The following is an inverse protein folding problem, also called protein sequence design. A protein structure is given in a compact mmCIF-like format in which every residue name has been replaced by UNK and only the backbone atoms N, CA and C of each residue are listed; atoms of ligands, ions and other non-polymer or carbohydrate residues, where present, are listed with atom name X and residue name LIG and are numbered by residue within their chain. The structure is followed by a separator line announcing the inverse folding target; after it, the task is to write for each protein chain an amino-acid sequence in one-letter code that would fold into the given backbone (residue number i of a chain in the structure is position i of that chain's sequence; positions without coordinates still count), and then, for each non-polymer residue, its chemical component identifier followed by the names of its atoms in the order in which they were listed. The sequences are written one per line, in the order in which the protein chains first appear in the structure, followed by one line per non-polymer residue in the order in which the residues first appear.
data_IF_030592027407
#
_entry.id   IF_030592027407
#
_cell.length_a   1.000
_cell.length_b   1.000
_cell.length_c   1.000
_cell.angle_alpha   90.00
_cell.angle_beta   90.00
_cell.angle_gamma   90.00
#
_symmetry.space_group_name_H-M   'P 1'
#
loop_
_entity.id
_entity.type
_entity.pdbx_description
1 polymer ?
#
# COMPACT_ATOMS: atom_id res chain seq x y z
N UNK A 1 14.86 -27.44 4.81
CA UNK A 1 15.91 -27.62 5.86
C UNK A 1 15.98 -26.08 5.91
N UNK A 2 15.08 -25.90 7.14
CA UNK A 2 15.82 -24.17 7.57
C UNK A 2 16.68 -23.62 8.00
N UNK A 3 17.79 -22.72 7.27
CA UNK A 3 18.81 -22.30 8.15
C UNK A 3 18.78 -20.88 8.94
N UNK A 4 18.61 -21.30 10.19
CA UNK A 4 18.23 -20.27 11.13
C UNK A 4 19.91 -19.13 11.32
N UNK A 5 19.22 -17.68 10.70
CA UNK A 5 20.79 -16.92 11.15
C UNK A 5 21.11 -16.40 12.94
N UNK A 6 22.08 -16.78 12.92
CA UNK A 6 22.45 -16.29 14.79
C UNK A 6 22.87 -14.97 14.16
N UNK A 7 22.70 -13.94 15.16
CA UNK A 7 22.86 -13.16 15.82
C UNK A 7 24.22 -12.58 16.84
N UNK A 8 25.38 -12.61 16.41
CA UNK A 8 26.46 -12.41 17.26
C UNK A 8 26.31 -10.99 18.05
N UNK A 9 26.30 -10.99 19.46
CA UNK A 9 26.13 -9.78 20.14
C UNK A 9 27.81 -9.84 20.37
N UNK A 10 28.39 -8.31 19.76
CA UNK A 10 29.54 -8.45 20.56
C UNK A 10 29.30 -7.49 22.02
N UNK A 11 29.67 -7.71 23.02
CA UNK A 11 30.21 -7.28 24.33
C UNK A 11 31.18 -6.35 24.18
N UNK A 12 31.63 -5.19 24.22
CA UNK A 12 32.92 -3.98 24.58
C UNK A 12 32.08 -3.72 25.54
N UNK A 13 33.16 -3.72 26.91
CA UNK A 13 33.49 -3.42 28.16
C UNK A 13 33.49 -1.63 28.63
N UNK A 14 32.97 -1.23 29.76
CA UNK A 14 32.91 0.00 30.18
C UNK A 14 33.62 0.77 30.73
N UNK A 15 34.59 1.11 30.49
CA UNK A 15 35.09 2.30 31.83
C UNK A 15 34.43 2.89 32.14
N UNK A 16 34.54 3.28 33.57
CA UNK A 16 33.66 4.32 34.31
C UNK A 16 34.63 5.35 34.53
N UNK A 17 34.42 6.70 34.08
CA UNK A 17 34.85 7.98 34.79
C UNK A 17 33.35 8.99 35.16
N UNK A 18 34.10 9.21 36.57
CA UNK A 18 33.04 10.09 37.42
C UNK A 18 33.81 11.32 36.95
N UNK A 19 32.58 12.63 36.65
CA UNK A 19 32.68 13.76 36.38
C UNK A 19 31.38 14.44 36.88
N UNK A 20 32.00 15.54 37.86
CA UNK A 20 30.66 15.84 38.32
C UNK A 20 29.30 16.99 37.58
N UNK A 21 28.62 16.92 38.78
CA UNK A 21 27.16 17.92 38.20
C UNK A 21 27.34 19.06 37.54
N UNK A 22 26.41 19.01 36.33
CA UNK A 22 25.53 19.99 36.04
C UNK A 22 23.93 19.33 35.93
N UNK A 23 22.98 20.23 36.96
CA UNK A 23 21.86 20.34 36.47
C UNK A 23 21.14 20.65 35.19
N UNK A 24 21.12 19.49 34.67
CA UNK A 24 20.45 19.10 33.14
C UNK A 24 18.99 19.18 33.71
N UNK A 25 17.92 20.33 32.89
CA UNK A 25 16.93 20.48 33.03
C UNK A 25 16.40 19.47 32.27
N UNK A 26 15.48 18.62 32.61
CA UNK A 26 14.63 17.78 31.78
C UNK A 26 13.93 18.08 31.45
N UNK A 27 14.11 18.33 30.07
CA UNK A 27 13.50 18.45 28.89
C UNK A 27 12.29 17.40 28.52
N UNK A 28 11.44 17.57 29.26
CA UNK A 28 9.79 16.50 29.21
C UNK A 28 9.77 16.72 26.90
N UNK A 29 10.50 15.24 26.89
CA UNK A 29 10.82 14.70 25.82
C UNK A 29 9.21 13.77 25.94
N UNK A 30 8.54 14.68 25.67
CA UNK A 30 6.92 13.80 25.22
C UNK A 30 7.00 12.85 23.86
N UNK A 31 6.97 11.54 24.17
CA UNK A 31 7.09 10.74 23.27
C UNK A 31 6.01 10.61 22.24
N UNK A 32 5.65 11.65 22.30
CA UNK A 32 3.87 11.22 21.04
C UNK A 32 3.73 12.04 19.80
N UNK A 33 5.23 12.02 19.15
CA UNK A 33 5.69 12.83 17.85
C UNK A 33 6.46 12.50 17.17
N UNK A 34 6.41 10.65 17.14
CA UNK A 34 6.59 9.93 16.10
C UNK A 34 6.62 9.41 14.99
N UNK A 35 5.64 10.62 14.52
CA UNK A 35 4.31 10.15 13.60
C UNK A 35 5.32 10.76 12.35
N UNK A 36 5.19 10.48 10.98
CA UNK A 36 5.83 11.07 9.63
C UNK A 36 5.14 12.35 9.91
N UNK A 37 5.75 13.32 9.21
CA UNK A 37 5.33 14.66 9.29
C UNK A 37 3.98 14.56 8.29
N UNK A 38 3.09 15.55 8.03
CA UNK A 38 1.87 15.49 7.79
C UNK A 38 1.82 15.64 6.16
N UNK A 39 2.79 15.65 5.49
CA UNK A 39 2.85 15.81 3.84
C UNK A 39 3.64 14.86 3.53
N UNK A 40 4.06 13.44 4.53
CA UNK A 40 4.17 12.14 4.21
C UNK A 40 3.23 10.73 3.98
N UNK A 41 2.25 11.07 4.76
CA UNK A 41 1.15 10.19 4.93
C UNK A 41 0.11 10.04 3.59
N UNK A 42 -0.20 8.69 3.26
CA UNK A 42 -0.80 9.32 2.03
C UNK A 42 -2.58 9.27 2.98
N UNK A 43 -2.96 10.44 2.11
CA UNK A 43 -4.48 10.69 2.71
C UNK A 43 -5.53 9.06 2.67
N UNK A 44 -6.26 9.00 3.75
CA UNK A 44 -7.30 8.14 3.53
C UNK A 44 -7.17 7.01 5.02
N UNK A 45 -8.32 6.59 5.28
CA UNK A 45 -7.90 5.73 6.93
C UNK A 45 -8.04 3.91 6.32
N UNK A 46 -8.07 3.90 5.16
CA UNK A 46 -8.09 2.32 4.22
C UNK A 46 -7.84 2.65 2.96
N UNK A 47 -7.02 1.39 2.39
CA UNK A 47 -6.01 0.98 1.56
C UNK A 47 -6.45 0.39 1.06
N UNK A 48 -7.06 -0.17 -0.22
CA UNK A 48 -7.48 -1.11 -1.11
C UNK A 48 -6.52 -1.33 -2.73
N UNK A 49 -5.49 -2.11 -2.41
CA UNK A 49 -4.86 -2.61 -3.54
C UNK A 49 -5.04 -4.24 -4.19
N UNK A 50 -4.99 -3.53 -5.35
CA UNK A 50 -5.35 -4.94 -6.16
C UNK A 50 -4.62 -4.85 -7.31
N UNK A 51 -4.33 -6.10 -7.34
CA UNK A 51 -3.32 -6.61 -8.84
C UNK A 51 -3.86 -7.50 -9.39
N UNK A 52 -3.69 -7.24 -10.93
CA UNK A 52 -4.35 -7.95 -12.45
C UNK A 52 -3.59 -8.92 -12.61
N UNK A 53 -3.49 -9.69 -13.22
CA UNK A 53 -3.42 -10.45 -14.65
C UNK A 53 -3.99 -11.05 -15.55
N UNK A 54 -3.52 -10.32 -16.75
CA UNK A 54 -4.29 -10.09 -18.29
C UNK A 54 -4.73 -11.52 -18.38
N UNK A 55 -5.36 -12.28 -19.48
CA UNK A 55 -5.29 -13.65 -19.87
C UNK A 55 -4.51 -13.29 -20.82
N UNK A 56 -4.63 -11.92 -21.73
CA UNK A 56 -3.68 -11.98 -22.60
C UNK A 56 -3.05 -10.46 -22.76
N UNK A 57 -2.01 -10.33 -23.06
CA UNK A 57 -1.29 -8.66 -22.26
C UNK A 57 -0.81 -8.13 -23.78
N UNK A 58 -2.06 -8.21 -24.60
CA UNK A 58 -2.35 -7.38 -25.58
C UNK A 58 -2.20 -5.89 -25.88
N UNK A 59 -2.19 -5.01 -26.32
CA UNK A 59 -2.00 -3.38 -26.71
C UNK A 59 -3.56 -3.18 -25.89
N UNK A 60 -4.29 -4.10 -27.29
CA UNK A 60 -5.97 -3.96 -27.44
C UNK A 60 -6.64 -4.36 -26.13
N UNK A 61 -6.40 -5.18 -25.10
CA UNK A 61 -6.67 -5.76 -24.32
C UNK A 61 -6.41 -4.84 -23.00
N UNK A 62 -5.39 -4.64 -22.81
CA UNK A 62 -5.02 -3.67 -22.06
C UNK A 62 -5.50 -2.67 -22.15
N UNK A 63 -5.82 -1.77 -23.73
CA UNK A 63 -6.08 -0.15 -23.60
C UNK A 63 -7.92 -0.45 -23.27
N UNK A 64 -8.24 -2.06 -23.42
CA UNK A 64 -9.78 -2.09 -23.20
C UNK A 64 -10.20 -2.43 -21.52
N UNK A 65 -9.27 -2.79 -20.67
CA UNK A 65 -9.27 -3.31 -19.38
C UNK A 65 -9.07 -1.76 -18.89
N UNK A 66 -8.00 -1.14 -19.05
CA UNK A 66 -8.09 0.61 -18.40
C UNK A 66 -8.83 1.60 -18.74
N UNK A 67 -9.50 1.13 -20.02
CA UNK A 67 -10.91 2.14 -20.51
C UNK A 67 -12.20 1.55 -19.48
N UNK A 68 -12.16 0.72 -18.86
CA UNK A 68 -13.27 -0.02 -18.16
C UNK A 68 -12.66 0.53 -16.47
N UNK A 69 -11.38 0.24 -16.38
CA UNK A 69 -11.52 0.55 -15.03
C UNK A 69 -11.47 1.70 -14.60
N UNK A 70 -11.16 2.72 -15.50
CA UNK A 70 -11.04 3.95 -15.28
C UNK A 70 -12.33 5.05 -15.24
N UNK A 71 -13.23 3.89 -16.51
CA UNK A 71 -14.42 4.06 -16.38
C UNK A 71 -15.13 4.45 -14.95
N UNK A 72 -14.97 3.13 -14.73
CA UNK A 72 -15.68 2.13 -13.14
C UNK A 72 -15.41 3.87 -11.85
N UNK A 73 -13.83 3.58 -11.74
CA UNK A 73 -13.24 4.32 -10.65
C UNK A 73 -13.94 5.80 -10.59
N UNK A 74 -13.85 6.77 -12.05
CA UNK A 74 -14.65 7.79 -11.80
C UNK A 74 -16.00 8.45 -11.55
N UNK A 75 -16.93 6.71 -11.41
CA UNK A 75 -18.48 6.72 -10.86
C UNK A 75 -18.65 7.06 -9.25
N UNK A 76 -17.34 6.80 -8.78
CA UNK A 76 -17.63 6.55 -7.45
C UNK A 76 -16.72 7.64 -6.12
N UNK A 77 -17.50 8.12 -5.85
CA UNK A 77 -17.32 9.32 -4.93
C UNK A 77 -16.79 9.29 -3.48
N UNK A 78 -16.83 7.53 -2.98
CA UNK A 78 -16.19 7.34 -2.04
C UNK A 78 -14.78 7.01 -2.08
N UNK A 79 -14.23 7.10 -3.44
CA UNK A 79 -12.85 6.99 -3.27
C UNK A 79 -12.41 7.86 -3.68
N UNK A 80 -11.38 8.07 -2.30
CA UNK A 80 -10.07 9.74 -2.17
C UNK A 80 -9.12 9.40 -3.44
N UNK A 81 -8.48 9.00 -3.44
CA UNK A 81 -7.27 8.88 -4.18
C UNK A 81 -7.17 7.48 -5.08
N UNK A 82 -6.49 7.69 -6.33
CA UNK A 82 -6.63 6.74 -7.48
C UNK A 82 -5.36 6.77 -8.04
N UNK A 83 -4.61 5.58 -7.78
CA UNK A 83 -3.31 5.10 -8.71
C UNK A 83 -3.50 3.86 -9.58
N UNK A 84 -3.50 4.40 -10.79
CA UNK A 84 -3.39 2.95 -12.03
C UNK A 84 -2.08 2.38 -12.39
N UNK A 85 -1.23 1.43 -12.64
CA UNK A 85 -0.36 1.68 -13.35
C UNK A 85 -0.32 0.53 -13.60
N UNK A 86 1.30 -0.03 -14.41
CA UNK A 86 2.05 -1.56 -14.81
C UNK A 86 2.79 -1.17 -14.13
N UNK A 87 3.58 -2.37 -13.63
CA UNK A 87 4.73 -2.56 -13.28
C UNK A 87 5.63 -1.82 -14.00
N UNK A 88 6.27 -0.96 -12.77
CA UNK A 88 7.69 -0.43 -12.51
C UNK A 88 8.74 -1.35 -13.06
N UNK A 89 9.78 -0.69 -14.04
CA UNK A 89 11.14 -1.19 -14.64
C UNK A 89 11.77 -1.28 -13.18
N UNK A 90 11.79 -2.20 -12.31
CA UNK A 90 12.89 -2.44 -11.05
C UNK A 90 13.33 -3.62 -10.61
N UNK A 91 14.56 -3.39 -10.82
CA UNK A 91 15.06 -4.94 -10.54
C UNK A 91 15.59 -5.20 -8.86
N UNK A 92 15.14 -6.01 -8.08
CA UNK A 92 15.50 -6.52 -6.75
C UNK A 92 15.02 -8.20 -6.74
N UNK A 93 15.56 -8.86 -6.29
CA UNK A 93 15.04 -9.98 -5.80
C UNK A 93 13.30 -10.61 -4.89
N UNK A 94 12.85 -9.13 -4.25
CA UNK A 94 12.27 -9.04 -3.49
C UNK A 94 10.62 -8.36 -4.24
N UNK A 95 10.89 -8.20 -5.33
CA UNK A 95 9.61 -7.95 -6.67
C UNK A 95 9.25 -8.53 -7.52
N UNK A 96 8.06 -8.03 -7.22
CA UNK A 96 6.80 -9.31 -7.90
C UNK A 96 6.59 -7.95 -9.35
N UNK A 97 6.89 -8.53 -10.27
CA UNK A 97 6.72 -7.50 -11.48
C UNK A 97 5.67 -8.83 -12.71
N UNK A 98 5.39 -9.35 -11.88
CA UNK A 98 4.50 -10.21 -12.93
C UNK A 98 3.07 -10.16 -13.21
N UNK A 99 2.22 -9.26 -12.72
CA UNK A 99 1.05 -8.56 -12.59
C UNK A 99 1.21 -7.41 -14.26
N UNK A 100 0.15 -6.92 -14.69
CA UNK A 100 -0.11 -6.71 -15.96
C UNK A 100 -0.69 -5.04 -15.61
N UNK A 101 -1.31 -5.10 -14.43
CA UNK A 101 -1.71 -3.79 -13.52
C UNK A 101 -2.09 -3.69 -12.22
N UNK A 102 -1.37 -2.72 -11.53
CA UNK A 102 -2.26 -2.37 -10.22
C UNK A 102 -3.17 -1.02 -10.37
N UNK A 103 -3.72 -1.15 -9.25
CA UNK A 103 -4.56 -0.57 -8.48
C UNK A 103 -4.83 0.20 -7.39
N UNK A 104 -4.59 1.14 -6.66
CA UNK A 104 -4.19 1.39 -5.32
C UNK A 104 -5.69 2.71 -4.89
N UNK A 105 -6.41 1.98 -4.38
CA UNK A 105 -7.57 3.28 -4.04
C UNK A 105 -7.13 3.26 -2.23
N UNK A 106 -7.87 4.90 -1.97
CA UNK A 106 -7.56 5.11 -0.53
C UNK A 106 -9.26 5.76 -0.21
N UNK A 107 -10.04 5.02 1.00
CA UNK A 107 -10.96 5.33 1.53
C UNK A 107 -10.74 6.32 2.99
N UNK A 108 -11.62 7.09 3.15
CA UNK A 108 -11.83 7.40 4.53
C UNK A 108 -11.63 6.30 5.72
N UNK A 109 -12.28 5.47 5.20
CA UNK A 109 -12.74 4.40 6.73
C UNK A 109 -12.91 2.90 5.89
N UNK A 110 -13.23 2.10 6.18
CA UNK A 110 -13.21 0.63 5.87
C UNK A 110 -15.28 0.52 5.61
N UNK A 111 -15.93 1.60 6.12
CA UNK A 111 -17.23 1.95 5.72
C UNK A 111 -17.20 2.63 3.75
N UNK A 112 -16.87 3.24 4.25
CA UNK A 112 -16.53 3.69 2.52
C UNK A 112 -16.27 2.88 0.94
N UNK A 113 -15.67 2.17 2.11
CA UNK A 113 -14.83 0.98 1.34
C UNK A 113 -15.87 -0.20 0.93
N UNK A 114 -16.68 -0.40 1.90
CA UNK A 114 -17.39 -1.28 1.98
C UNK A 114 -18.57 -0.59 1.10
N UNK A 115 -19.30 0.34 1.40
CA UNK A 115 -20.29 1.09 -0.16
C UNK A 115 -19.57 1.05 -1.33
N UNK A 116 -18.49 1.01 -1.50
CA UNK A 116 -17.72 0.65 -2.87
C UNK A 116 -17.92 -0.18 -3.61
N UNK A 117 -17.55 -1.48 -2.69
CA UNK A 117 -17.63 -2.85 -3.04
C UNK A 117 -19.50 -3.34 -3.35
N UNK A 118 -20.26 -2.40 -2.94
CA UNK A 118 -21.60 -3.02 -3.07
C UNK A 118 -22.16 -1.48 -4.38
N UNK A 119 -21.34 -0.86 -4.61
CA UNK A 119 -21.59 0.18 -5.48
C UNK A 119 -21.68 -0.62 -7.09
N UNK A 120 -22.61 -0.23 -7.57
CA UNK A 120 -23.39 -0.51 -9.23
C UNK A 120 -22.16 -0.46 -10.31
N UNK A 121 -21.16 0.61 -10.66
CA UNK A 121 -20.54 0.77 -10.88
C UNK A 121 -19.55 -0.14 -10.62
N UNK A 122 -19.08 -0.42 -9.59
CA UNK A 122 -18.67 -1.85 -9.06
C UNK A 122 -18.71 -2.64 -9.66
N UNK A 123 -20.05 -3.37 -9.60
CA UNK A 123 -20.62 -4.40 -9.87
C UNK A 123 -20.45 -4.56 -11.72
N UNK A 124 -20.77 -3.33 -11.96
CA UNK A 124 -20.85 -3.53 -13.86
C UNK A 124 -19.53 -3.26 -14.13
N UNK A 125 -18.61 -2.68 -13.63
CA UNK A 125 -16.83 -3.10 -13.89
C UNK A 125 -16.77 -4.47 -13.80
N UNK A 126 -16.91 -5.47 -12.63
CA UNK A 126 -16.41 -7.10 -12.63
C UNK A 126 -17.19 -7.95 -13.85
N UNK A 127 -18.73 -7.13 -14.08
CA UNK A 127 -19.45 -7.65 -15.10
C UNK A 127 -18.45 -7.57 -16.35
N UNK A 128 -18.44 -6.39 -16.98
CA UNK A 128 -17.67 -6.05 -18.37
C UNK A 128 -16.50 -6.71 -18.50
N UNK A 129 -15.82 -6.61 -17.48
CA UNK A 129 -14.08 -6.98 -17.32
C UNK A 129 -13.87 -8.07 -16.81
N UNK A 130 -14.76 -9.10 -16.34
CA UNK A 130 -13.92 -9.95 -15.53
C UNK A 130 -13.05 -11.09 -16.16
N UNK A 131 -13.72 -11.35 -17.65
CA UNK A 131 -13.09 -12.09 -18.91
C UNK A 131 -11.61 -11.57 -19.32
N UNK A 132 -11.49 -10.22 -19.00
CA UNK A 132 -10.04 -9.76 -19.34
C UNK A 132 -8.83 -10.08 -18.31
N UNK A 133 -8.94 -10.97 -16.96
CA UNK A 133 -7.86 -10.82 -16.47
C UNK A 133 -8.25 -12.61 -15.80
N UNK A 134 -7.16 -12.96 -15.79
CA UNK A 134 -6.94 -14.54 -14.83
C UNK A 134 -6.85 -14.44 -13.54
N UNK A 135 -6.27 -13.79 -12.91
CA UNK A 135 -5.82 -13.38 -11.92
C UNK A 135 -5.99 -12.42 -11.14
N UNK A 136 -6.52 -12.26 -9.99
CA UNK A 136 -6.73 -10.50 -9.38
C UNK A 136 -6.15 -11.51 -7.71
N UNK A 137 -5.51 -10.13 -7.00
CA UNK A 137 -5.09 -10.51 -5.92
C UNK A 137 -5.33 -8.92 -5.43
N UNK A 138 -5.53 -9.22 -4.02
CA UNK A 138 -6.22 -8.09 -2.60
C UNK A 138 -5.08 -7.93 -2.11
N UNK A 139 -4.81 -6.37 -1.94
CA UNK A 139 -4.65 -6.44 -0.21
C UNK A 139 -5.11 -5.28 0.30
N UNK A 140 -6.03 -5.65 1.00
CA UNK A 140 -6.69 -4.43 2.51
C UNK A 140 -5.59 -3.83 3.75
N UNK A 141 -5.73 -2.53 3.88
CA UNK A 141 -4.90 -2.11 5.22
C UNK A 141 -5.90 -1.18 5.63
N UNK A 142 -5.23 -0.72 7.16
CA UNK A 142 -6.01 0.45 7.66
C UNK A 142 -4.63 1.41 8.20
N UNK A 143 -4.99 2.35 8.22
CA UNK A 143 -4.09 3.26 9.05
C UNK A 143 -3.92 2.64 10.13
N UNK A 144 -2.01 2.87 10.35
CA UNK A 144 -1.77 2.28 11.72
C UNK A 144 -2.01 3.23 13.06
N UNK A 145 -2.56 2.82 14.26
CA UNK A 145 -2.49 3.31 15.41
C UNK A 145 -0.95 4.05 16.12
#
# INVERSE_FOLDING_TARGET
MKARRKFIRKLGGITALLALGTSARASNLNPSKAGFGDNKELEGGFFHMVFFWLVNDTPEVKKQFLKELKHFVSQVDEIKKVHIGPPANTDRDVIDNTYSFSLVLTFDSKREHDIYQEHAAHKKFIENASSLWEKVLVYDSVKGK
#
